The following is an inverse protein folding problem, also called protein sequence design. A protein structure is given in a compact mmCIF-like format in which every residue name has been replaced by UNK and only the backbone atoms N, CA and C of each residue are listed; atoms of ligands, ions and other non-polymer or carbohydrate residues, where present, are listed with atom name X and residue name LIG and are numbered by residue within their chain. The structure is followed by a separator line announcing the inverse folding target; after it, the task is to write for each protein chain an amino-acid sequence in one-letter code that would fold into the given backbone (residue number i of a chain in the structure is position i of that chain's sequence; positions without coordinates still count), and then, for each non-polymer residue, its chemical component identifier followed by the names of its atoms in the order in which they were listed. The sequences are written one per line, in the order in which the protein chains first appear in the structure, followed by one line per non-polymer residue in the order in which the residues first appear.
data_IF_511960350946
#
_entry.id   IF_511960350946
#
_cell.length_a   1.000
_cell.length_b   1.000
_cell.length_c   1.000
_cell.angle_alpha   90.00
_cell.angle_beta   90.00
_cell.angle_gamma   90.00
#
_symmetry.space_group_name_H-M   'P 1'
#
loop_
_entity.id
_entity.type
_entity.pdbx_description
1 polymer ?
#
# COMPACT_ATOMS: atom_id res chain seq x y z
N UNK A 1 -14.87 20.76 14.33
CA UNK A 1 -13.86 19.80 14.60
C UNK A 1 -13.54 19.10 13.63
N UNK A 2 -12.20 18.55 13.23
CA UNK A 2 -11.88 17.43 12.66
C UNK A 2 -11.71 16.34 12.99
N UNK A 3 -12.43 15.57 12.49
CA UNK A 3 -12.68 13.91 12.83
C UNK A 3 -11.54 13.35 13.20
N UNK A 4 -11.04 12.28 14.20
CA UNK A 4 -10.13 11.56 14.41
C UNK A 4 -9.97 10.64 12.62
N UNK A 5 -8.62 10.82 12.20
CA UNK A 5 -8.50 10.22 11.36
C UNK A 5 -7.69 8.76 12.12
N UNK A 6 -8.97 7.39 11.37
CA UNK A 6 -8.22 6.23 11.90
C UNK A 6 -7.43 5.35 11.07
N UNK A 7 -5.93 5.74 11.86
CA UNK A 7 -4.83 4.89 11.62
C UNK A 7 -5.33 3.22 11.17
N UNK A 8 -4.78 2.85 9.83
CA UNK A 8 -4.55 1.22 10.34
C UNK A 8 -2.71 0.94 11.06
N UNK A 9 -3.34 -0.21 11.83
CA UNK A 9 -2.22 -0.91 12.76
C UNK A 9 -0.78 -1.45 12.29
N UNK A 10 -0.76 -1.12 10.99
CA UNK A 10 0.55 -1.33 10.72
C UNK A 10 0.80 -0.21 9.44
N UNK A 11 0.31 0.64 10.09
CA UNK A 11 0.63 2.44 8.94
C UNK A 11 1.87 3.06 9.43
N UNK A 12 2.89 3.22 9.16
CA UNK A 12 3.94 3.64 9.41
C UNK A 12 3.55 5.50 9.23
N UNK A 13 3.94 5.92 10.39
CA UNK A 13 3.99 7.12 10.98
C UNK A 13 4.91 7.94 10.10
N UNK A 14 5.83 7.15 9.64
CA UNK A 14 6.96 7.92 8.99
C UNK A 14 6.58 8.19 7.58
N UNK A 15 5.36 7.78 7.15
CA UNK A 15 5.55 7.31 5.77
C UNK A 15 3.99 7.84 5.47
N UNK A 16 2.65 8.11 5.92
CA UNK A 16 1.58 8.32 6.55
C UNK A 16 1.45 9.79 5.97
N UNK A 17 1.22 9.62 4.81
CA UNK A 17 0.53 11.76 4.42
C UNK A 17 -0.87 11.98 4.89
N UNK A 18 -1.90 11.19 5.76
CA UNK A 18 -2.68 11.48 6.27
C UNK A 18 -3.06 11.92 7.60
N UNK A 19 -3.54 13.07 7.94
CA UNK A 19 -3.34 13.83 9.02
C UNK A 19 -4.67 14.47 9.34
N UNK A 20 -5.27 14.72 10.41
CA UNK A 20 -6.64 15.57 10.87
C UNK A 20 -7.17 16.94 10.21
N UNK A 21 -5.79 17.32 9.84
CA UNK A 21 -5.97 18.54 8.81
C UNK A 21 -6.03 18.23 7.04
N UNK A 22 -5.38 16.86 6.78
CA UNK A 22 -5.31 16.15 5.45
C UNK A 22 -5.83 14.90 5.40
N UNK A 23 -7.45 14.50 5.64
CA UNK A 23 -7.46 13.93 5.75
C UNK A 23 -7.86 12.28 4.69
N UNK A 24 -7.58 13.00 3.58
CA UNK A 24 -7.16 12.30 1.79
C UNK A 24 -5.85 12.23 1.95
N UNK A 25 -4.93 11.32 1.49
CA UNK A 25 -3.89 10.91 1.03
C UNK A 25 -3.76 9.04 1.16
N UNK A 26 -2.61 8.99 1.89
CA UNK A 26 -1.84 7.54 1.67
C UNK A 26 -1.52 7.22 3.20
N UNK A 27 -1.84 6.17 3.48
CA UNK A 27 -1.44 5.04 4.67
C UNK A 27 -0.59 4.37 4.25
N UNK A 28 0.82 4.60 4.55
CA UNK A 28 2.13 3.22 3.95
C UNK A 28 1.82 2.44 5.13
N UNK A 29 2.62 0.98 4.68
CA UNK A 29 3.38 0.07 5.46
C UNK A 29 4.88 0.54 5.81
N UNK A 30 5.57 0.23 6.81
CA UNK A 30 7.08 -0.04 6.73
C UNK A 30 7.70 -0.39 5.52
N UNK A 31 8.79 -0.57 4.83
CA UNK A 31 9.30 -1.18 3.72
C UNK A 31 9.67 -2.27 4.10
N UNK A 32 9.56 -3.64 3.76
CA UNK A 32 9.96 -4.75 4.08
C UNK A 32 10.87 -5.10 3.22
N UNK A 33 12.20 -5.69 3.21
CA UNK A 33 13.05 -6.06 2.37
C UNK A 33 13.11 -7.53 2.40
N UNK A 34 13.27 -7.88 1.21
CA UNK A 34 12.44 -9.14 0.78
C UNK A 34 13.51 -10.09 0.08
N UNK A 35 15.06 -9.66 0.32
CA UNK A 35 16.26 -10.08 0.56
C UNK A 35 16.87 -9.54 -1.14
N UNK A 36 17.87 -10.11 -0.78
CA UNK A 36 18.67 -10.21 -2.52
C UNK A 36 18.45 -10.84 -3.67
N UNK A 37 17.90 -9.82 -4.49
CA UNK A 37 17.32 -10.39 -5.92
C UNK A 37 18.15 -10.09 -6.91
N UNK A 38 18.62 -10.64 -7.80
CA UNK A 38 19.50 -10.33 -8.43
C UNK A 38 18.63 -8.98 -9.97
N UNK A 39 19.25 -7.87 -9.93
CA UNK A 39 20.57 -7.31 -9.45
C UNK A 39 20.83 -6.23 -8.31
N UNK A 40 20.10 -6.45 -7.56
CA UNK A 40 19.90 -5.60 -5.97
C UNK A 40 19.03 -5.91 -5.64
N UNK A 41 19.02 -5.39 -3.97
CA UNK A 41 17.59 -5.55 -2.66
C UNK A 41 16.47 -5.19 -3.11
N UNK A 42 15.37 -6.23 -2.93
CA UNK A 42 13.83 -5.58 -3.26
C UNK A 42 13.82 -5.62 -2.33
N UNK A 43 12.90 -4.09 -2.26
CA UNK A 43 11.76 -3.65 -1.08
C UNK A 43 10.71 -3.86 -1.53
N UNK A 44 9.20 -3.87 -0.58
CA UNK A 44 8.01 -4.03 -0.57
C UNK A 44 7.45 -2.87 0.07
N UNK A 45 6.48 -2.13 -0.32
CA UNK A 45 5.49 -1.97 0.53
C UNK A 45 4.19 -1.42 -0.01
N UNK A 46 3.07 -1.92 1.30
CA UNK A 46 1.53 -1.62 1.08
C UNK A 46 1.27 -0.36 1.62
N UNK A 47 0.76 0.37 0.28
CA UNK A 47 0.10 1.85 0.66
C UNK A 47 -1.61 1.57 0.80
N UNK A 48 -2.43 2.11 0.91
CA UNK A 48 -3.96 2.91 1.17
C UNK A 48 -3.58 3.81 0.54
N UNK A 49 -4.43 4.27 -0.50
CA UNK A 49 -4.49 6.11 -0.87
C UNK A 49 -6.14 6.19 -1.16
N UNK A 50 -6.68 7.52 -0.82
CA UNK A 50 -7.46 7.50 -0.88
C UNK A 50 -7.39 9.49 -1.16
N UNK A 51 -8.43 9.55 -2.33
CA UNK A 51 -8.29 11.14 -2.77
C UNK A 51 -9.53 11.47 -1.99
N UNK A 52 -9.82 12.93 -2.84
CA UNK A 52 -11.57 13.72 -1.84
C UNK A 52 -12.16 12.92 -2.65
N UNK A 53 -13.50 12.90 -2.81
CA UNK A 53 -14.90 12.82 -3.26
C UNK A 53 -14.64 14.28 -4.12
N UNK A 54 -14.87 13.94 -5.17
CA UNK A 54 -15.69 14.45 -6.41
C UNK A 54 -16.53 14.50 -6.96
N UNK A 55 -17.67 15.63 -6.95
CA UNK A 55 -19.08 15.86 -7.35
C UNK A 55 -19.42 15.35 -8.92
N UNK A 56 -19.87 14.62 -8.98
CA UNK A 56 -20.18 13.88 -10.59
C UNK A 56 -19.41 12.79 -11.14
N UNK A 57 -18.55 12.57 -10.10
CA UNK A 57 -17.73 11.52 -10.22
C UNK A 57 -17.95 10.07 -9.42
N UNK A 58 -18.74 8.90 -9.49
CA UNK A 58 -19.25 7.82 -8.52
C UNK A 58 -18.03 7.18 -7.88
N UNK A 59 -16.92 7.09 -8.42
CA UNK A 59 -15.81 6.57 -8.36
C UNK A 59 -14.46 6.85 -7.11
N UNK A 60 -14.72 8.52 -7.59
CA UNK A 60 -13.58 8.95 -7.04
C UNK A 60 -14.08 9.30 -5.29
N UNK A 61 -13.05 9.54 -4.45
CA UNK A 61 -12.91 8.79 -3.18
C UNK A 61 -12.88 7.95 -2.35
N UNK A 62 -12.98 6.80 -3.53
CA UNK A 62 -12.60 5.34 -3.10
C UNK A 62 -11.73 5.05 -2.68
N UNK A 63 -11.11 4.07 -1.49
CA UNK A 63 -9.75 3.92 -1.41
C UNK A 63 -9.48 2.98 -2.33
N UNK A 64 -7.94 3.31 -3.00
CA UNK A 64 -7.43 1.88 -3.81
C UNK A 64 -6.03 1.18 -2.98
N UNK A 65 -5.92 -0.08 -2.70
CA UNK A 65 -4.28 -0.26 -2.32
C UNK A 65 -3.44 -0.24 -3.63
N UNK A 66 -1.80 -0.40 -3.07
CA UNK A 66 -1.05 -0.41 -4.27
C UNK A 66 -0.12 -0.93 -3.79
N UNK A 67 0.13 -2.10 -4.03
CA UNK A 67 1.94 -2.71 -3.55
C UNK A 67 3.04 -1.75 -4.17
N UNK A 68 3.73 -1.33 -3.69
CA UNK A 68 5.14 -0.96 -4.12
C UNK A 68 6.51 -1.84 -3.74
N UNK A 69 6.62 -2.23 -5.38
CA UNK A 69 8.11 -2.64 -5.42
C UNK A 69 9.59 -1.96 -5.92
N UNK A 70 10.05 -2.04 -5.36
CA UNK A 70 11.17 -1.03 -5.40
C UNK A 70 12.46 -2.22 -5.53
N UNK A 71 13.33 -1.80 -6.44
CA UNK A 71 14.60 -2.07 -7.08
C UNK A 71 15.93 -1.36 -6.18
N UNK A 72 17.25 -1.65 -6.26
CA UNK A 72 18.24 -0.56 -5.68
C UNK A 72 18.15 0.66 -6.64
N UNK A 73 17.50 0.71 -7.61
CA UNK A 73 17.70 1.41 -8.85
C UNK A 73 16.55 2.30 -9.01
N UNK A 74 15.71 1.91 -8.13
CA UNK A 74 14.25 3.01 -8.01
C UNK A 74 13.29 3.23 -8.56
N UNK A 75 12.47 2.09 -9.76
CA UNK A 75 11.86 1.82 -10.68
C UNK A 75 10.25 1.53 -9.52
N UNK A 76 9.45 2.82 -9.09
CA UNK A 76 8.82 2.21 -7.75
C UNK A 76 7.33 1.74 -9.12
N UNK A 77 7.22 0.15 -9.01
CA UNK A 77 6.00 -0.52 -9.84
C UNK A 77 4.88 0.18 -8.58
N UNK A 78 4.01 0.91 -9.32
CA UNK A 78 2.08 0.43 -8.48
C UNK A 78 1.40 0.36 -9.17
N UNK A 79 0.65 -1.32 -8.78
CA UNK A 79 0.01 -1.51 -8.80
C UNK A 79 -1.57 -0.80 -8.50
N UNK A 80 -2.57 0.06 -8.58
CA UNK A 80 -3.84 0.32 -7.35
C UNK A 80 -4.73 -0.75 -8.28
N UNK A 81 -5.08 -1.54 -6.85
CA UNK A 81 -5.96 -2.49 -6.80
C UNK A 81 -7.01 -2.40 -6.14
N UNK A 82 -8.09 -2.97 -6.60
CA UNK A 82 -9.41 -2.72 -5.22
C UNK A 82 -9.14 -3.87 -4.19
N UNK A 83 -10.12 -3.76 -3.09
CA UNK A 83 -9.84 -4.28 -1.66
C UNK A 83 -9.41 -5.71 -2.33
N UNK A 84 -10.91 -6.26 -3.05
CA UNK A 84 -11.03 -8.13 -3.25
C UNK A 84 -9.39 -8.68 -4.09
N UNK A 85 -9.01 -7.47 -5.03
CA UNK A 85 -7.70 -7.93 -5.96
C UNK A 85 -6.84 -8.17 -5.25
N UNK A 86 -6.52 -7.26 -4.18
CA UNK A 86 -5.30 -7.20 -3.01
C UNK A 86 -5.41 -8.23 -2.20
N UNK A 87 -6.96 -8.34 -1.73
CA UNK A 87 -6.63 -10.12 -0.92
C UNK A 87 -6.24 -11.09 -1.42
N UNK A 88 -7.02 -11.06 -3.16
CA UNK A 88 -6.81 -11.91 -3.71
C UNK A 88 -5.16 -12.59 -4.14
N UNK A 89 -4.54 -11.42 -4.22
CA UNK A 89 -3.27 -11.39 -4.34
C UNK A 89 -2.34 -12.07 -3.37
N UNK A 90 -2.67 -11.23 -1.81
CA UNK A 90 -2.13 -11.29 -0.66
C UNK A 90 -2.11 -13.05 -0.01
N UNK A 91 -3.59 -13.49 -0.44
CA UNK A 91 -3.87 -14.91 -0.47
C UNK A 91 -2.81 -16.06 -1.07
N UNK A 92 -2.74 -16.11 -2.44
CA UNK A 92 -1.85 -16.28 -3.09
C UNK A 92 -0.49 -15.82 -3.08
N UNK A 93 0.07 -14.78 -2.74
CA UNK A 93 1.77 -14.81 -2.39
C UNK A 93 1.82 -15.78 -1.02
N UNK A 94 1.33 -15.56 0.16
CA UNK A 94 1.18 -16.51 1.15
C UNK A 94 1.09 -18.05 1.03
N UNK A 95 -0.08 -18.05 0.10
CA UNK A 95 -0.10 -19.80 -0.39
C UNK A 95 1.55 -20.17 -1.03
N UNK A 96 1.81 -19.54 -1.67
CA UNK A 96 3.51 -19.71 -2.69
C UNK A 96 4.71 -19.58 -1.59
N UNK A 97 4.99 -18.60 -0.50
CA UNK A 97 5.84 -18.73 0.67
C UNK A 97 5.73 -20.02 1.59
N UNK A 98 4.73 -20.50 1.77
CA UNK A 98 4.22 -21.27 2.76
C UNK A 98 5.13 -22.92 2.08
N UNK A 99 4.24 -23.05 0.50
CA UNK A 99 4.99 -23.63 -0.42
C UNK A 99 6.19 -23.85 -0.41
N UNK A 100 7.22 -22.99 -0.57
CA UNK A 100 8.67 -22.50 -1.08
C UNK A 100 9.51 -23.08 0.35
N UNK A 101 8.87 -22.85 2.07
CA UNK A 101 9.72 -23.26 2.59
C UNK A 101 9.28 -24.86 3.52
N UNK A 102 8.57 -25.40 2.51
CA UNK A 102 8.79 -26.85 3.21
C UNK A 102 9.86 -27.70 2.09
#
# INVERSE_FOLDING_TARGET
MPRPVRHPAWCDPRRCGVSADQPYGTHSSRPVVLGPYPPGTLLAEVSVAQGPPVTGYPFSGRPYLALALRDGDGELCLAPMSAELARALGRVLTGLAREVAR
#
